data_IF_986602094957
#
_entry.id   IF_986602094957
#
_cell.length_a   1.000
_cell.length_b   1.000
_cell.length_c   1.000
_cell.angle_alpha   90.00
_cell.angle_beta   90.00
_cell.angle_gamma   90.00
#
_symmetry.space_group_name_H-M   'P 1'
#
loop_
_entity.id
_entity.type
_entity.pdbx_description
1 polymer ?
#
# COMPACT_ATOMS: atom_id res chain seq x y z
N UNK A 1 -13.67 31.44 -6.25
CA UNK A 1 -15.02 29.88 -6.18
C UNK A 1 -14.36 28.66 -7.21
N UNK A 2 -12.96 28.04 -6.58
CA UNK A 2 -12.39 27.24 -7.53
C UNK A 2 -12.21 26.10 -6.82
N UNK A 3 -13.17 25.02 -7.04
CA UNK A 3 -13.09 24.06 -6.71
C UNK A 3 -12.00 23.18 -6.61
N UNK A 4 -11.57 23.37 -5.07
CA UNK A 4 -10.59 22.22 -5.06
C UNK A 4 -11.58 20.76 -5.37
N UNK A 5 -10.38 20.86 -6.63
CA UNK A 5 -10.97 19.19 -7.75
C UNK A 5 -10.58 17.84 -6.26
N UNK A 6 -11.41 17.57 -5.99
CA UNK A 6 -11.02 16.10 -5.26
C UNK A 6 -10.41 15.06 -5.95
N UNK A 7 -8.92 14.68 -5.43
CA UNK A 7 -8.36 13.97 -6.91
C UNK A 7 -9.04 12.67 -7.09
N UNK A 8 -9.02 11.76 -8.10
CA UNK A 8 -9.89 11.09 -8.11
C UNK A 8 -9.89 9.57 -8.12
N UNK A 9 -8.72 9.51 -6.40
CA UNK A 9 -8.87 8.44 -5.77
C UNK A 9 -9.62 8.09 -4.95
N UNK A 10 -10.56 9.33 -4.77
CA UNK A 10 -11.46 9.51 -3.41
C UNK A 10 -12.72 8.99 -4.10
N UNK A 11 -13.03 8.36 -5.03
CA UNK A 11 -14.65 7.48 -5.40
C UNK A 11 -14.56 5.93 -5.61
N UNK A 12 -15.17 4.91 -4.83
CA UNK A 12 -15.32 3.89 -4.28
C UNK A 12 -14.31 3.23 -5.17
N UNK A 13 -12.97 3.03 -4.60
CA UNK A 13 -12.26 1.97 -4.83
C UNK A 13 -12.66 0.57 -3.25
N UNK A 14 -12.86 -0.90 -3.69
CA UNK A 14 -12.64 -1.51 -2.44
C UNK A 14 -12.06 -1.56 -1.23
N UNK A 15 -12.52 -1.71 0.09
CA UNK A 15 -11.18 -1.90 0.61
C UNK A 15 -9.93 -2.18 0.34
N UNK A 16 -8.80 -1.76 0.54
CA UNK A 16 -7.66 -1.59 0.11
C UNK A 16 -6.90 -2.00 1.57
N UNK A 17 -6.16 -3.56 1.62
CA UNK A 17 -4.81 -3.83 2.43
C UNK A 17 -4.34 -4.35 2.09
N UNK A 18 -2.88 -4.30 1.23
CA UNK A 18 -2.27 -5.27 1.34
C UNK A 18 -1.14 -5.97 1.70
N UNK A 19 -1.57 -6.04 3.36
CA UNK A 19 -0.47 -6.82 4.14
C UNK A 19 1.01 -6.58 4.09
N UNK A 20 1.39 -6.95 5.39
CA UNK A 20 3.32 -6.55 5.61
C UNK A 20 4.02 -7.33 4.63
N UNK A 21 4.40 -6.21 3.61
CA UNK A 21 5.50 -7.17 2.96
C UNK A 21 7.35 -6.89 3.53
N UNK A 22 7.56 -7.97 3.28
CA UNK A 22 9.25 -7.90 4.44
C UNK A 22 10.17 -8.09 2.84
N UNK A 23 9.94 -6.88 2.58
CA UNK A 23 11.04 -6.80 0.59
C UNK A 23 12.44 -7.86 1.12
N UNK A 24 13.32 -8.09 2.40
CA UNK A 24 14.57 -8.08 2.23
C UNK A 24 14.25 -9.82 2.03
N UNK A 25 13.28 -10.40 2.26
CA UNK A 25 13.06 -11.65 2.46
C UNK A 25 13.53 -12.57 1.10
N UNK A 26 14.01 -13.92 0.78
CA UNK A 26 15.10 -14.26 -0.20
C UNK A 26 14.11 -14.17 -1.31
N UNK A 27 12.24 -14.89 -1.21
CA UNK A 27 11.19 -15.11 -2.24
C UNK A 27 11.45 -14.09 -2.96
N UNK A 28 11.48 -12.54 -2.82
CA UNK A 28 11.26 -11.34 -3.70
C UNK A 28 11.83 -11.48 -4.50
N UNK A 29 14.14 -12.17 -4.47
CA UNK A 29 14.52 -11.63 -4.99
C UNK A 29 14.48 -11.52 -7.35
N UNK A 30 13.54 -12.41 -7.16
CA UNK A 30 12.69 -12.69 -9.01
C UNK A 30 11.62 -12.64 -9.08
N UNK A 31 10.94 -11.96 -8.21
CA UNK A 31 9.48 -11.50 -8.45
C UNK A 31 9.30 -10.20 -9.11
N UNK A 32 8.61 -10.49 -10.03
CA UNK A 32 8.28 -9.38 -10.89
C UNK A 32 7.06 -8.94 -11.07
N UNK A 33 6.35 -9.37 -10.32
CA UNK A 33 4.94 -8.22 -9.48
C UNK A 33 5.22 -7.53 -8.84
N UNK A 34 4.67 -6.31 -9.10
CA UNK A 34 4.23 -5.04 -8.13
C UNK A 34 4.52 -5.06 -6.25
N UNK A 35 4.69 -4.39 -5.50
CA UNK A 35 4.30 -4.62 -4.18
C UNK A 35 3.15 -4.88 -4.19
N UNK A 36 2.50 -3.75 -4.31
CA UNK A 36 0.86 -4.07 -4.33
C UNK A 36 0.31 -3.62 -5.72
N UNK A 37 -1.03 -4.57 -6.31
CA UNK A 37 -1.40 -4.30 -7.49
C UNK A 37 -2.23 -3.24 -7.56
N UNK A 38 -3.08 -2.92 -6.09
CA UNK A 38 -4.16 -2.09 -6.28
C UNK A 38 -3.31 -0.64 -5.87
N UNK A 39 -2.26 -0.61 -5.46
CA UNK A 39 -1.28 0.55 -4.98
C UNK A 39 -1.53 1.52 -6.50
N UNK A 40 -1.72 2.78 -6.23
CA UNK A 40 -1.31 3.96 -7.47
C UNK A 40 -0.23 4.51 -7.02
N UNK A 41 0.88 3.96 -6.28
CA UNK A 41 2.23 4.96 -6.47
C UNK A 41 3.38 4.38 -7.24
N UNK A 42 3.96 5.73 -7.67
CA UNK A 42 5.46 5.50 -8.43
C UNK A 42 5.62 4.13 -8.66
N UNK A 43 6.15 3.80 -7.25
CA UNK A 43 6.70 2.31 -7.36
C UNK A 43 6.00 1.19 -7.92
N UNK A 44 4.69 1.26 -7.23
CA UNK A 44 3.86 0.02 -7.66
C UNK A 44 3.56 0.10 -9.14
N UNK A 45 3.67 1.29 -10.00
CA UNK A 45 2.82 1.27 -10.99
C UNK A 45 3.79 0.72 -12.61
N UNK A 46 5.02 0.88 -11.68
CA UNK A 46 6.95 0.85 -12.78
C UNK A 46 7.38 0.46 -12.37
N UNK A 47 7.55 -0.57 -10.89
CA UNK A 47 8.85 -1.29 -10.28
C UNK A 47 8.49 -2.54 -9.78
N UNK A 48 8.93 -3.33 -9.91
CA UNK A 48 8.77 -4.91 -9.43
C UNK A 48 9.35 -5.21 -8.01
N UNK A 49 8.73 -6.10 -7.33
CA UNK A 49 9.67 -6.17 -5.84
C UNK A 49 10.75 -6.76 -6.06
N UNK A 50 11.24 -7.48 -7.19
CA UNK A 50 12.95 -7.62 -7.39
C UNK A 50 13.97 -6.58 -8.13
N UNK A 51 13.32 -5.62 -8.45
CA UNK A 51 14.02 -4.26 -8.47
C UNK A 51 14.01 -3.85 -7.40
N UNK A 52 12.84 -3.69 -6.42
CA UNK A 52 13.29 -2.73 -5.17
C UNK A 52 13.96 -3.58 -3.98
N UNK A 53 13.94 -4.74 -4.12
CA UNK A 53 14.91 -6.05 -3.66
C UNK A 53 16.07 -5.74 -4.07
N UNK A 54 16.62 -5.84 -5.09
CA UNK A 54 18.05 -5.21 -5.56
C UNK A 54 19.00 -4.20 -4.95
N UNK A 55 17.78 -2.89 -5.11
CA UNK A 55 18.63 -1.59 -4.82
C UNK A 55 18.44 -1.47 -2.93
N UNK A 56 17.58 -2.22 -2.28
CA UNK A 56 17.73 -2.01 -0.77
C UNK A 56 19.16 -2.90 -0.97
N UNK A 57 19.35 -4.05 -1.40
CA UNK A 57 20.67 -4.70 -1.10
C UNK A 57 22.20 -4.31 -1.70
N UNK A 58 22.34 -3.03 -2.37
CA UNK A 58 22.93 -2.42 -3.10
C UNK A 58 23.15 -1.34 -1.97
N UNK A 59 22.47 -1.53 -1.40
CA UNK A 59 22.45 0.17 -0.56
C UNK A 59 21.96 1.37 -1.44
N UNK A 60 21.16 1.46 -2.24
CA UNK A 60 20.42 2.98 -3.09
C UNK A 60 19.51 3.15 -2.22
N UNK A 61 19.75 4.70 -2.02
CA UNK A 61 18.78 5.11 -1.37
C UNK A 61 17.40 5.70 -1.79
N UNK A 62 17.38 5.40 -2.90
CA UNK A 62 16.32 4.84 -3.47
C UNK A 62 15.48 4.04 -3.33
N UNK A 63 15.75 2.73 -2.92
CA UNK A 63 14.90 1.89 -2.06
C UNK A 63 13.87 2.49 -1.12
N UNK A 64 14.72 3.28 -0.28
CA UNK A 64 13.95 4.09 0.71
C UNK A 64 12.77 4.71 0.22
N UNK A 65 13.53 5.78 -0.61
CA UNK A 65 12.26 6.67 -1.09
C UNK A 65 11.69 6.01 -1.53
N UNK A 66 11.40 5.03 -2.46
CA UNK A 66 10.26 4.55 -2.92
C UNK A 66 9.54 3.72 -2.06
N UNK A 67 9.96 3.15 -1.03
CA UNK A 67 9.12 1.94 -0.07
C UNK A 67 8.37 3.08 0.69
N UNK A 68 9.26 4.25 1.49
CA UNK A 68 8.61 5.66 2.01
C UNK A 68 6.82 5.82 1.51
N UNK A 69 7.13 6.31 0.17
CA UNK A 69 5.97 6.41 -0.89
C UNK A 69 5.69 5.33 -1.02
N UNK A 70 5.17 4.19 -1.16
CA UNK A 70 4.64 3.17 -1.42
C UNK A 70 4.10 3.41 -0.01
N UNK A 71 4.32 3.49 0.88
CA UNK A 71 3.79 3.57 2.77
C UNK A 71 3.34 4.43 3.08
N UNK A 72 3.74 5.58 2.72
CA UNK A 72 3.11 7.04 2.94
C UNK A 72 1.33 7.02 1.98
N UNK A 73 1.57 6.21 0.57
CA UNK A 73 0.07 6.21 0.05
C UNK A 73 -0.68 5.05 0.33
N UNK A 74 0.01 4.20 0.88
CA UNK A 74 -1.33 3.01 1.36
C UNK A 74 -1.70 3.97 2.29
N UNK A 75 -0.94 4.57 4.22
CA UNK A 75 -1.58 5.06 5.19
C UNK A 75 -2.82 6.18 4.09
N UNK A 76 -2.25 7.04 3.38
CA UNK A 76 -3.62 7.97 3.03
C UNK A 76 -4.81 7.41 2.64
N UNK A 77 -4.82 6.11 1.48
CA UNK A 77 -5.83 5.17 1.22
C UNK A 77 -6.36 4.82 2.18
N UNK A 78 -5.62 4.03 3.41
CA UNK A 78 -6.54 3.82 4.40
C UNK A 78 -7.26 4.59 5.77
N UNK A 79 -6.42 5.79 5.68
CA UNK A 79 -7.17 6.88 6.04
C UNK A 79 -8.02 7.78 5.37
N UNK A 80 -8.24 7.59 4.11
CA UNK A 80 -9.56 7.79 3.45
C UNK A 80 -10.65 7.13 3.71
N UNK A 81 -10.34 5.75 3.76
CA UNK A 81 -11.43 4.88 4.11
C UNK A 81 -12.30 4.89 5.07
N UNK A 82 -11.34 4.73 6.40
CA UNK A 82 -11.55 5.23 7.55
C UNK A 82 -12.42 6.53 7.68
N UNK A 83 -12.14 7.65 7.04
CA UNK A 83 -12.79 9.17 7.45
C UNK A 83 -13.91 9.07 6.30
N UNK A 84 -14.27 8.25 5.72
CA UNK A 84 -15.52 7.69 4.69
C UNK A 84 -16.06 6.65 5.05
N UNK A 85 -16.08 5.92 6.16
CA UNK A 85 -16.40 5.20 7.13
C UNK A 85 -17.27 5.75 7.99
N UNK A 86 -16.53 6.62 8.95
CA UNK A 86 -16.97 7.77 9.88
C UNK A 86 -18.48 8.59 9.19
N UNK A 87 -18.20 8.96 8.08
CA UNK A 87 -19.31 9.80 7.65
C UNK A 87 -20.42 9.19 7.19
N UNK A 88 -19.96 7.84 7.04
CA UNK A 88 -21.19 7.32 6.60
C UNK A 88 -21.67 6.02 8.17
N UNK A 89 -21.26 6.52 9.24
CA UNK A 89 -21.71 5.82 10.52
C UNK A 89 -21.09 4.08 10.63
N UNK A 90 -20.33 3.55 8.93
CA UNK A 90 -20.05 2.21 9.10
C UNK A 90 -18.37 2.25 9.59
N UNK A 91 -17.88 2.60 10.34
CA UNK A 91 -16.44 2.58 10.81
C UNK A 91 -16.20 1.05 11.56
N UNK A 92 -17.26 0.46 12.48
CA UNK A 92 -17.09 -0.12 13.15
C UNK A 92 -17.13 -1.91 12.33
N UNK A 93 -17.84 -1.61 11.25
CA UNK A 93 -17.68 -2.91 10.00
C UNK A 93 -16.49 -2.71 9.19
N UNK A 94 -16.22 -1.84 8.77
CA UNK A 94 -14.98 -1.15 8.17
C UNK A 94 -14.07 -1.62 8.76
N UNK A 95 -13.83 -0.90 9.89
CA UNK A 95 -12.46 -1.77 10.49
C UNK A 95 -12.25 -2.94 10.73
N UNK A 96 -13.20 -3.86 10.83
CA UNK A 96 -13.71 -4.98 11.19
C UNK A 96 -12.99 -5.82 9.97
N UNK A 97 -13.43 -5.57 8.60
CA UNK A 97 -13.12 -6.06 7.46
C UNK A 97 -11.71 -5.66 7.27
N UNK A 98 -11.13 -4.47 7.29
CA UNK A 98 -9.84 -4.23 7.72
C UNK A 98 -8.92 -5.05 8.28
N UNK A 99 -8.66 -5.64 9.40
CA UNK A 99 -8.46 -6.18 10.44
C UNK A 99 -8.77 -7.33 10.19
N UNK A 100 -9.53 -8.30 9.23
CA UNK A 100 -9.39 -9.75 9.09
C UNK A 100 -9.00 -9.70 7.63
N UNK A 101 -8.37 -8.70 6.94
CA UNK A 101 -7.58 -8.82 5.93
C UNK A 101 -5.78 -8.67 6.30
N UNK A 102 -5.24 -8.03 7.48
CA UNK A 102 -4.19 -8.15 8.35
C UNK A 102 -4.06 -9.72 8.80
N UNK A 103 -4.68 -10.04 9.13
CA UNK A 103 -4.26 -12.01 9.20
C UNK A 103 -3.37 -12.61 8.33
N UNK A 104 -3.44 -11.98 6.81
CA UNK A 104 -2.55 -12.96 5.94
C UNK A 104 -1.01 -12.35 5.81
N UNK A 105 -0.70 -11.21 6.75
CA UNK A 105 0.86 -11.54 7.18
C UNK A 105 1.66 -12.29 7.22
N UNK A 106 2.69 -12.53 6.71
CA UNK A 106 4.02 -13.62 6.68
C UNK A 106 3.91 -13.93 8.13
N UNK A 107 4.17 -14.63 8.28
CA UNK A 107 4.33 -15.63 10.03
C UNK A 107 5.78 -15.70 9.82
N UNK A 108 6.54 -14.85 11.46
CA UNK A 108 7.41 -13.93 11.60
C UNK A 108 8.34 -15.52 12.10
N UNK A 109 9.03 -15.98 11.66
CA UNK A 109 9.77 -16.73 12.11
C UNK A 109 11.25 -16.08 13.40
#
# INVERSE_FOLDING_TARGET
MTACSHPQWSQRAPLHHPGVLRLRNARYRTDENPIDPDCSCPACQSLSRAYLHHLDRVGDPLALRLLSLHNLTYYQTLLAQLRAAIRAGQLASVAQEILALEGGGQAVP
#
